data_IF_482922548699
#
_entry.id   IF_482922548699
#
_cell.length_a   1.000
_cell.length_b   1.000
_cell.length_c   1.000
_cell.angle_alpha   90.00
_cell.angle_beta   90.00
_cell.angle_gamma   90.00
#
_symmetry.space_group_name_H-M   'P 1'
#
loop_
_entity.id
_entity.type
_entity.pdbx_description
1 polymer ?
#
# COMPACT_ATOMS: atom_id res chain seq x y z
N UNK A 1 -17.03 -23.57 -21.72
CA UNK A 1 -15.99 -23.74 -20.17
C UNK A 1 -15.40 -22.26 -19.69
N UNK A 2 -15.35 -22.63 -18.25
CA UNK A 2 -15.15 -21.23 -17.02
C UNK A 2 -13.96 -20.86 -17.45
N UNK A 3 -14.31 -18.92 -17.15
CA UNK A 3 -13.01 -18.27 -16.69
C UNK A 3 -12.45 -18.44 -15.35
N UNK A 4 -11.03 -18.95 -15.62
CA UNK A 4 -10.19 -19.04 -14.41
C UNK A 4 -10.14 -17.62 -13.20
N UNK A 5 -10.52 -18.14 -12.31
CA UNK A 5 -10.85 -16.80 -11.10
C UNK A 5 -9.18 -17.09 -10.55
N UNK A 6 -8.67 -15.55 -11.38
CA UNK A 6 -7.27 -15.45 -10.51
C UNK A 6 -7.79 -14.92 -9.39
N UNK A 7 -7.95 -15.73 -7.82
CA UNK A 7 -7.75 -14.92 -6.56
C UNK A 7 -6.52 -14.20 -6.69
N UNK A 8 -6.96 -12.64 -7.03
CA UNK A 8 -6.28 -12.06 -6.35
C UNK A 8 -6.43 -11.27 -5.09
N UNK A 9 -6.33 -11.94 -4.16
CA UNK A 9 -5.73 -11.94 -2.93
C UNK A 9 -4.87 -10.54 -2.52
N UNK A 10 -5.48 -9.81 -3.37
CA UNK A 10 -4.72 -8.32 -2.39
C UNK A 10 -3.09 -7.90 -3.56
N UNK A 11 -3.16 -8.36 -4.34
CA UNK A 11 -2.20 -8.04 -5.63
C UNK A 11 -0.78 -8.07 -4.90
N UNK A 12 -0.51 -8.66 -3.96
CA UNK A 12 1.12 -8.97 -3.40
C UNK A 12 1.71 -10.22 -4.23
N UNK A 13 2.69 -9.96 -5.12
CA UNK A 13 3.11 -11.64 -4.99
C UNK A 13 3.98 -12.31 -4.85
N UNK A 14 3.62 -13.66 -3.90
CA UNK A 14 4.89 -13.86 -3.17
C UNK A 14 5.73 -14.84 -4.23
N UNK A 15 6.50 -14.80 -4.24
CA UNK A 15 7.92 -15.50 -5.16
C UNK A 15 8.03 -16.92 -4.38
N UNK A 16 7.78 -17.34 -3.34
CA UNK A 16 8.73 -18.36 -2.56
C UNK A 16 7.60 -19.51 -3.42
N UNK A 17 8.12 -20.28 -3.93
CA UNK A 17 7.42 -21.69 -4.11
C UNK A 17 7.77 -22.53 -2.93
N UNK A 18 6.31 -22.17 -2.19
CA UNK A 18 5.62 -23.47 -0.73
C UNK A 18 4.99 -24.56 -1.47
N UNK A 19 5.50 -25.59 -1.50
CA UNK A 19 4.28 -26.89 -1.64
C UNK A 19 3.59 -27.05 -0.76
N UNK A 20 3.11 -25.92 0.99
CA UNK A 20 2.24 -26.26 1.63
C UNK A 20 1.05 -25.01 1.00
N UNK A 21 1.44 -24.15 0.34
CA UNK A 21 0.39 -22.93 -0.37
C UNK A 21 -1.08 -23.92 -0.86
N UNK A 22 -1.08 -25.05 -1.20
CA UNK A 22 -2.13 -25.89 -2.01
C UNK A 22 -3.12 -26.20 -0.78
N UNK A 23 -2.71 -26.71 0.85
CA UNK A 23 -3.35 -27.12 2.17
C UNK A 23 -4.07 -26.17 2.48
N UNK A 24 -3.49 -24.81 2.67
CA UNK A 24 -3.75 -23.40 3.82
C UNK A 24 -3.98 -21.92 3.22
N UNK A 25 -5.11 -21.93 2.29
CA UNK A 25 -5.62 -20.75 1.70
C UNK A 25 -5.28 -19.66 2.97
N UNK A 26 -6.21 -20.58 4.40
CA UNK A 26 -6.23 -19.29 5.48
C UNK A 26 -5.34 -18.53 5.82
N UNK A 27 -3.64 -19.05 5.73
CA UNK A 27 -3.05 -18.84 6.68
C UNK A 27 -2.24 -17.40 5.94
N UNK A 28 -2.66 -17.17 4.83
CA UNK A 28 -2.32 -16.00 4.11
C UNK A 28 -3.55 -14.96 3.89
N UNK A 29 -4.47 -15.53 4.71
CA UNK A 29 -6.12 -14.42 5.10
C UNK A 29 -5.42 -13.77 6.43
N UNK A 30 -4.73 -14.44 6.89
CA UNK A 30 -4.10 -13.49 8.58
C UNK A 30 -3.14 -12.94 8.47
N UNK A 31 -2.27 -12.72 7.52
CA UNK A 31 -1.55 -11.58 7.43
C UNK A 31 -1.88 -10.87 6.69
N UNK A 32 -2.15 -9.58 6.73
CA UNK A 32 -2.78 -8.81 6.04
C UNK A 32 -1.85 -7.71 5.29
N UNK A 33 -1.35 -7.78 4.02
CA UNK A 33 0.55 -7.25 3.87
C UNK A 33 0.23 -5.70 3.55
N UNK A 34 -1.28 -5.56 3.41
CA UNK A 34 -1.08 -3.94 2.75
C UNK A 34 -1.53 -3.30 4.33
N UNK A 35 -2.29 -3.94 5.60
CA UNK A 35 -2.73 -3.44 6.71
C UNK A 35 -1.40 -3.45 6.99
N UNK A 36 -0.24 -4.14 7.05
CA UNK A 36 0.54 -4.12 7.93
C UNK A 36 1.81 -2.42 7.08
N UNK A 37 1.47 -2.58 5.69
CA UNK A 37 2.34 -1.34 5.55
C UNK A 37 1.94 -0.31 5.66
N UNK A 38 0.49 -0.37 6.04
CA UNK A 38 -0.08 1.11 6.49
C UNK A 38 0.57 1.27 7.67
N UNK A 39 0.68 0.86 8.36
CA UNK A 39 1.13 1.24 10.01
C UNK A 39 2.65 1.07 10.03
N UNK A 40 3.62 0.13 9.21
CA UNK A 40 5.36 0.84 8.66
C UNK A 40 4.71 2.47 8.16
N UNK A 41 4.62 2.33 7.47
CA UNK A 41 4.60 3.94 6.86
C UNK A 41 3.72 4.76 7.50
N UNK A 42 2.89 4.67 8.49
CA UNK A 42 2.37 5.47 9.90
C UNK A 42 3.69 5.94 11.06
N UNK A 43 4.49 4.80 11.12
CA UNK A 43 5.41 4.83 11.85
C UNK A 43 6.65 5.54 11.20
N UNK A 44 7.31 4.92 10.04
CA UNK A 44 8.27 5.54 9.86
C UNK A 44 8.49 7.03 9.09
N UNK A 45 6.87 7.26 8.21
CA UNK A 45 6.75 8.54 8.18
C UNK A 45 6.21 9.59 9.04
N UNK A 46 5.78 9.20 10.32
CA UNK A 46 5.13 10.31 11.22
C UNK A 46 5.58 11.54 11.30
N UNK A 47 4.57 12.59 11.34
CA UNK A 47 4.88 14.02 11.54
C UNK A 47 5.88 14.37 9.68
N UNK A 48 5.78 13.69 9.11
CA UNK A 48 6.81 14.01 7.50
C UNK A 48 5.50 14.30 6.69
N UNK A 49 5.66 15.19 6.04
CA UNK A 49 5.45 15.32 4.39
C UNK A 49 6.00 15.33 3.55
N UNK A 50 5.47 13.64 2.66
CA UNK A 50 6.43 13.32 1.54
C UNK A 50 5.70 13.03 0.83
N UNK A 51 6.39 12.52 -0.85
CA UNK A 51 5.45 12.57 -2.39
C UNK A 51 5.49 10.87 -2.38
N UNK A 52 4.38 10.50 -3.04
CA UNK A 52 4.20 8.93 -2.86
C UNK A 52 5.75 8.28 -3.46
N UNK A 53 6.01 8.76 -4.52
CA UNK A 53 7.40 8.60 -5.30
C UNK A 53 8.70 8.47 -4.35
N UNK A 54 8.78 9.36 -2.99
CA UNK A 54 9.87 9.18 -2.28
C UNK A 54 9.27 8.38 -0.90
N UNK A 55 8.21 8.41 -0.98
CA UNK A 55 7.87 7.09 0.44
C UNK A 55 8.44 5.51 -0.14
N UNK A 56 8.06 5.55 -1.82
CA UNK A 56 8.39 4.12 -2.27
C UNK A 56 9.87 3.82 -2.49
N UNK A 57 10.44 4.96 -2.75
CA UNK A 57 12.16 5.33 -2.96
C UNK A 57 12.85 5.05 -1.64
N UNK A 58 12.19 5.23 -0.46
CA UNK A 58 12.79 5.14 0.64
C UNK A 58 12.60 3.44 1.56
N UNK A 59 11.40 3.69 1.44
CA UNK A 59 10.80 2.01 1.99
C UNK A 59 11.20 0.86 1.15
N UNK A 60 11.14 0.77 -0.08
CA UNK A 60 10.72 -0.70 -0.68
C UNK A 60 12.53 -1.68 -0.69
N UNK A 61 13.40 -0.72 -0.13
CA UNK A 61 14.37 -1.27 -0.04
C UNK A 61 14.68 -2.51 0.93
N UNK A 62 14.76 -3.86 0.32
CA UNK A 62 14.66 -5.06 0.76
C UNK A 62 13.32 -5.40 1.38
N UNK A 63 12.18 -5.07 0.98
CA UNK A 63 10.99 -5.50 1.39
C UNK A 63 10.10 -5.80 0.30
N UNK A 64 9.21 -7.15 -0.16
CA UNK A 64 8.78 -7.56 -1.11
C UNK A 64 7.36 -6.55 -1.49
N UNK A 65 7.54 -5.27 -1.06
CA UNK A 65 6.35 -4.03 -1.68
C UNK A 65 6.40 -4.04 -2.98
N UNK A 66 5.64 -3.66 -4.37
CA UNK A 66 5.55 -3.13 -5.47
C UNK A 66 4.87 -1.96 -5.14
N UNK A 67 4.72 -0.26 -5.90
CA UNK A 67 3.87 0.98 -6.18
C UNK A 67 2.81 0.49 -6.13
N UNK A 68 2.26 -0.30 -6.18
CA UNK A 68 1.00 -0.56 -6.41
C UNK A 68 0.58 -0.96 -5.13
N UNK A 69 1.04 -1.56 -4.33
CA UNK A 69 0.68 -1.78 -2.84
C UNK A 69 0.86 -0.63 -1.99
N UNK A 70 1.53 0.18 -2.24
CA UNK A 70 1.65 1.63 -1.41
C UNK A 70 0.59 2.44 -1.41
N UNK A 71 0.21 2.81 -3.14
CA UNK A 71 -1.07 3.25 -3.40
C UNK A 71 -2.38 2.59 -3.22
N UNK A 72 -2.61 1.90 -2.76
CA UNK A 72 -3.57 1.04 -2.04
C UNK A 72 -3.54 1.32 -0.60
N UNK A 73 -2.51 1.00 0.01
CA UNK A 73 -1.88 1.35 1.41
C UNK A 73 -2.57 2.63 1.57
N UNK A 74 -1.85 3.76 0.87
CA UNK A 74 -1.95 5.76 0.80
C UNK A 74 -3.37 5.77 0.67
N UNK A 75 -4.12 5.01 -0.07
CA UNK A 75 -5.72 5.23 -0.54
C UNK A 75 -6.55 4.76 0.53
N UNK A 76 -6.16 4.12 1.39
CA UNK A 76 -6.41 3.38 2.79
C UNK A 76 -6.58 3.90 3.75
N UNK A 77 -5.30 4.33 3.77
CA UNK A 77 -4.89 5.22 5.18
C UNK A 77 -5.64 6.85 4.80
N UNK A 78 -5.93 7.40 3.50
CA UNK A 78 -6.93 8.35 3.25
C UNK A 78 -8.58 8.77 3.17
N UNK A 79 -8.75 7.50 2.90
CA UNK A 79 -9.96 6.95 3.26
C UNK A 79 -10.53 6.49 4.71
N UNK A 80 -9.39 6.22 5.24
CA UNK A 80 -9.94 6.27 6.98
C UNK A 80 -9.29 8.10 7.78
N UNK A 81 -9.19 8.65 6.86
CA UNK A 81 -8.75 10.18 7.22
C UNK A 81 -7.63 10.15 8.28
N UNK A 82 -6.62 9.58 8.41
CA UNK A 82 -5.57 9.47 9.03
C UNK A 82 -4.66 10.59 8.43
N UNK A 83 -4.38 10.15 7.31
CA UNK A 83 -3.38 11.09 6.40
C UNK A 83 -4.10 12.13 5.50
N UNK A 84 -3.65 13.38 5.06
CA UNK A 84 -4.01 14.13 4.52
C UNK A 84 -3.04 14.61 3.68
N UNK A 85 -3.87 14.24 2.02
CA UNK A 85 -3.23 13.82 0.71
C UNK A 85 -3.45 15.19 0.04
N UNK A 86 -2.88 15.93 -0.77
CA UNK A 86 -3.02 16.93 -1.67
C UNK A 86 -2.54 16.86 -3.11
N UNK A 87 -2.80 17.62 -3.80
CA UNK A 87 -1.69 17.68 -5.19
C UNK A 87 -0.99 18.99 -5.11
N UNK A 88 0.11 18.98 -5.09
CA UNK A 88 1.20 20.46 -4.88
C UNK A 88 1.07 21.23 -6.31
N UNK A 89 0.31 20.63 -7.70
CA UNK A 89 -0.14 21.54 -8.31
C UNK A 89 -1.70 21.96 -8.53
N UNK A 90 -1.92 21.76 -7.25
CA UNK A 90 -3.79 22.21 -6.81
C UNK A 90 -4.76 21.97 -7.98
N UNK A 91 -4.28 20.81 -8.93
CA UNK A 91 -5.03 20.24 -10.18
C UNK A 91 -6.28 19.51 -9.40
N UNK A 92 -7.86 18.97 -10.07
CA UNK A 92 -8.46 18.41 -9.50
C UNK A 92 -8.02 16.61 -9.66
N UNK A 93 -8.00 15.73 -8.72
CA UNK A 93 -7.80 14.71 -9.04
C UNK A 93 -8.97 13.71 -9.58
N UNK A 94 -8.72 12.35 -10.17
CA UNK A 94 -9.71 11.60 -10.69
C UNK A 94 -9.73 10.48 -9.19
N UNK A 95 -11.02 10.36 -8.80
CA UNK A 95 -11.17 9.68 -7.65
C UNK A 95 -10.57 8.44 -8.09
N UNK A 96 -10.33 7.31 -7.16
CA UNK A 96 -9.93 5.94 -7.00
C UNK A 96 -8.29 6.18 -7.72
N UNK A 97 -7.63 6.92 -8.00
CA UNK A 97 -6.42 7.23 -8.46
C UNK A 97 -5.45 7.49 -7.29
N UNK A 98 -3.79 7.24 -7.49
CA UNK A 98 -2.90 7.55 -6.49
C UNK A 98 -1.80 7.82 -7.28
N UNK A 99 -1.59 9.08 -7.57
CA UNK A 99 -0.27 9.67 -8.87
C UNK A 99 0.77 9.74 -7.97
N UNK A 100 2.08 9.21 -8.61
CA UNK A 100 2.98 9.65 -8.00
C UNK A 100 3.83 10.69 -7.36
N UNK A 101 3.13 11.80 -8.22
CA UNK A 101 3.47 13.41 -7.70
C UNK A 101 2.91 14.00 -6.41
N UNK A 102 1.67 12.84 -5.73
CA UNK A 102 1.07 13.26 -4.51
C UNK A 102 1.60 13.50 -3.44
N UNK A 103 1.57 14.38 -2.71
CA UNK A 103 2.25 14.81 -1.60
C UNK A 103 1.42 13.94 -0.15
N UNK A 104 1.96 13.75 0.47
CA UNK A 104 1.08 12.84 1.49
C UNK A 104 1.65 13.24 3.10
N UNK A 105 0.41 13.99 3.89
CA UNK A 105 1.38 14.17 5.32
C UNK A 105 0.35 13.36 6.08
N UNK A 106 1.70 12.97 7.07
CA UNK A 106 1.65 11.97 8.10
C UNK A 106 1.25 12.96 9.53
N UNK A 107 0.36 12.39 10.13
CA UNK A 107 0.38 12.56 11.69
C UNK A 107 1.46 12.84 12.71
N UNK A 108 1.91 13.55 13.52
CA UNK A 108 2.78 13.42 13.99
C UNK A 108 2.22 12.53 15.24
N UNK A 109 3.56 11.53 15.73
CA UNK A 109 3.10 10.15 16.31
C UNK A 109 3.36 11.13 18.01
N UNK A 110 2.23 10.95 18.32
CA UNK A 110 1.68 11.02 19.90
C UNK A 110 2.47 10.82 20.86
#
# INVERSE_FOLDING_TARGET
>A
MAKESSDQTQGVPSFEYNPATQQQPFLFELSRPIEDLEDMLLHEFAGKTITMNEIYRQHHVGRNYIQSNYKSALLSLEIKGIIDVYNPTGKKRRKGTFADHLTVKFPVKK
#
